data_IF_694579636723
#
_entry.id   IF_694579636723
#
_cell.length_a   1.000
_cell.length_b   1.000
_cell.length_c   1.000
_cell.angle_alpha   90.00
_cell.angle_beta   90.00
_cell.angle_gamma   90.00
#
_symmetry.space_group_name_H-M   'P 1'
#
loop_
_entity.id
_entity.type
_entity.pdbx_description
1 polymer ?
#
# COMPACT_ATOMS: atom_id res chain seq x y z
N UNK A 1 20.48 30.55 -21.36
CA UNK A 1 19.57 30.22 -21.67
C UNK A 1 18.64 30.95 -20.38
N UNK A 2 17.66 31.68 -20.20
CA UNK A 2 17.02 32.02 -19.22
C UNK A 2 15.59 31.17 -19.47
N UNK A 3 15.04 30.61 -18.31
CA UNK A 3 13.97 29.93 -18.67
C UNK A 3 12.76 30.31 -17.59
N UNK A 4 11.93 30.79 -18.65
CA UNK A 4 10.58 31.63 -17.71
C UNK A 4 9.43 30.43 -17.64
N UNK A 5 9.54 30.67 -16.06
CA UNK A 5 8.26 29.61 -15.64
C UNK A 5 6.81 30.24 -16.10
N UNK A 6 5.90 28.90 -16.51
CA UNK A 6 4.33 29.13 -17.35
C UNK A 6 3.68 28.45 -16.43
N UNK A 7 3.40 28.86 -15.19
CA UNK A 7 2.22 27.72 -14.46
C UNK A 7 0.65 28.41 -14.95
N UNK A 8 0.82 28.71 -15.81
CA UNK A 8 -0.65 29.45 -16.17
C UNK A 8 -1.24 27.86 -17.10
N UNK A 9 -0.43 27.00 -17.76
CA UNK A 9 -0.71 25.94 -18.73
C UNK A 9 -1.59 24.98 -17.53
N UNK A 10 -0.76 24.37 -16.36
CA UNK A 10 -0.42 23.95 -15.36
C UNK A 10 -2.31 24.30 -14.90
N UNK A 11 -2.59 25.40 -14.32
CA UNK A 11 -3.91 25.58 -13.96
C UNK A 11 -5.01 25.24 -14.81
N UNK A 12 -5.05 25.21 -16.38
CA UNK A 12 -5.68 24.96 -17.69
C UNK A 12 -6.08 23.73 -17.38
N UNK A 13 -5.29 22.55 -16.92
CA UNK A 13 -5.54 21.72 -17.25
C UNK A 13 -4.97 20.82 -15.51
N UNK A 14 -5.54 21.63 -14.66
CA UNK A 14 -5.64 21.53 -13.12
C UNK A 14 -6.59 20.27 -12.86
N UNK A 15 -7.68 19.79 -13.70
CA UNK A 15 -8.90 19.02 -13.47
C UNK A 15 -8.22 17.40 -13.76
N UNK A 16 -7.59 17.58 -14.83
CA UNK A 16 -6.76 16.33 -14.89
C UNK A 16 -6.17 16.35 -14.13
N UNK A 17 -5.00 16.31 -13.55
CA UNK A 17 -4.28 16.56 -12.55
C UNK A 17 -5.02 15.51 -11.05
N UNK A 18 -6.30 16.55 -11.31
CA UNK A 18 -6.64 16.24 -10.15
C UNK A 18 -7.76 15.04 -10.35
N UNK A 19 -8.33 14.71 -11.14
CA UNK A 19 -8.43 13.25 -11.31
C UNK A 19 -7.53 12.62 -11.70
N UNK A 20 -6.29 12.36 -12.05
CA UNK A 20 -5.19 11.60 -11.35
C UNK A 20 -5.05 11.42 -10.07
N UNK A 21 -5.10 12.45 -9.37
CA UNK A 21 -5.00 12.59 -7.86
C UNK A 21 -5.99 11.57 -7.32
N UNK A 22 -7.21 11.41 -7.77
CA UNK A 22 -7.71 10.57 -7.12
C UNK A 22 -8.14 9.07 -7.55
N UNK A 23 -7.43 8.81 -8.94
CA UNK A 23 -7.16 7.56 -9.20
C UNK A 23 -5.79 6.94 -8.31
N UNK A 24 -4.82 7.75 -8.25
CA UNK A 24 -4.09 7.68 -6.87
C UNK A 24 -4.04 7.01 -5.80
N UNK A 25 -5.25 7.60 -5.24
CA UNK A 25 -5.84 7.62 -4.11
C UNK A 25 -6.87 5.90 -4.16
N UNK A 26 -7.11 5.83 -5.00
CA UNK A 26 -7.96 4.96 -5.48
C UNK A 26 -7.28 3.24 -5.79
N UNK A 27 -6.60 3.60 -6.26
CA UNK A 27 -5.67 2.19 -6.36
C UNK A 27 -4.60 2.11 -5.39
N UNK A 28 -4.29 3.17 -4.75
CA UNK A 28 -3.51 3.01 -3.03
C UNK A 28 -3.88 2.36 -2.21
N UNK A 29 -5.29 2.36 -2.09
CA UNK A 29 -6.84 1.93 -1.33
C UNK A 29 -6.53 0.62 -1.60
N UNK A 30 -7.35 0.43 -2.82
CA UNK A 30 -7.52 -0.61 -3.32
C UNK A 30 -6.37 -1.86 -3.11
N UNK A 31 -5.09 -1.25 -3.73
CA UNK A 31 -3.95 -2.43 -3.41
C UNK A 31 -3.89 -2.66 -2.23
N UNK A 32 -3.87 -1.41 -1.01
CA UNK A 32 -3.72 -1.99 0.26
C UNK A 32 -4.35 -3.00 0.98
N UNK A 33 -6.04 -2.65 0.54
CA UNK A 33 -7.13 -3.19 1.02
C UNK A 33 -6.94 -5.27 0.71
N UNK A 34 -6.57 -4.94 -0.45
CA UNK A 34 -6.38 -6.24 -1.21
C UNK A 34 -5.18 -7.15 -0.97
N UNK A 35 -4.00 -6.33 -0.50
CA UNK A 35 -2.65 -6.84 -0.12
C UNK A 35 -3.12 -6.85 1.96
N UNK A 36 -4.08 -6.60 2.55
CA UNK A 36 -4.23 -7.14 3.67
C UNK A 36 -4.66 -7.93 4.03
N UNK A 37 -5.96 -8.34 3.02
CA UNK A 37 -6.38 -9.38 2.93
C UNK A 37 -5.24 -10.60 2.35
N UNK A 38 -4.82 -10.67 1.73
CA UNK A 38 -3.72 -11.85 1.52
C UNK A 38 -2.43 -11.83 2.51
N UNK A 39 -1.90 -10.81 3.23
CA UNK A 39 -1.28 -10.65 4.36
C UNK A 39 -1.59 -11.32 5.78
N UNK A 40 -2.99 -10.93 5.94
CA UNK A 40 -3.52 -11.60 6.94
C UNK A 40 -3.29 -13.56 6.58
N UNK A 41 -3.93 -13.40 6.21
CA UNK A 41 -4.09 -15.46 5.34
C UNK A 41 -2.92 -15.76 5.46
N UNK A 42 -2.14 -14.89 4.77
CA UNK A 42 -0.34 -15.64 4.79
C UNK A 42 0.21 -16.09 6.06
N UNK A 43 -0.21 -14.38 6.89
CA UNK A 43 0.65 -14.69 8.50
C UNK A 43 -0.47 -15.50 9.44
N UNK A 44 -1.19 -15.87 8.91
CA UNK A 44 -2.32 -16.66 9.81
C UNK A 44 -1.32 -18.07 9.44
N UNK A 45 -1.28 -18.61 8.38
CA UNK A 45 -0.26 -19.76 7.38
C UNK A 45 0.78 -20.23 8.07
N UNK A 46 1.70 -19.19 7.79
CA UNK A 46 2.64 -19.03 8.42
C UNK A 46 3.17 -19.50 9.67
N UNK A 47 2.26 -18.96 10.88
CA UNK A 47 1.69 -18.73 12.38
C UNK A 47 1.41 -20.52 12.76
N UNK A 48 0.67 -20.73 12.01
CA UNK A 48 -0.47 -21.85 13.02
C UNK A 48 -0.53 -23.09 11.59
N UNK A 49 -0.10 -23.30 10.68
CA UNK A 49 -0.36 -24.16 9.48
C UNK A 49 0.88 -25.25 9.63
N UNK A 50 0.45 -26.26 8.86
CA UNK A 50 1.97 -27.14 9.19
C UNK A 50 3.06 -27.13 7.91
N UNK A 51 3.82 -27.63 8.59
CA UNK A 51 5.29 -26.84 7.34
C UNK A 51 4.76 -26.63 5.77
N UNK A 52 4.48 -28.00 5.18
CA UNK A 52 3.68 -28.41 3.51
C UNK A 52 3.28 -26.43 3.05
N UNK A 53 2.05 -25.94 4.53
CA UNK A 53 1.64 -25.13 3.89
C UNK A 53 2.20 -23.60 4.06
N UNK A 54 2.66 -24.02 4.91
CA UNK A 54 3.67 -22.84 5.49
C UNK A 54 5.27 -22.74 4.35
N UNK A 55 5.49 -23.48 3.70
CA UNK A 55 6.58 -23.31 2.41
C UNK A 55 6.68 -22.46 1.43
N UNK A 56 5.17 -22.98 0.82
CA UNK A 56 4.88 -21.61 -0.09
C UNK A 56 4.57 -20.32 -0.12
N UNK A 57 3.62 -20.18 1.21
CA UNK A 57 3.93 -18.66 1.51
C UNK A 57 5.34 -18.11 1.94
N UNK A 58 6.35 -18.92 2.46
CA UNK A 58 7.88 -18.10 2.68
C UNK A 58 8.30 -18.62 1.04
N UNK A 59 8.11 -19.17 0.30
CA UNK A 59 8.79 -18.62 -1.13
C UNK A 59 8.14 -17.92 -1.42
N UNK A 60 6.73 -17.10 -1.31
CA UNK A 60 6.11 -15.77 -2.21
C UNK A 60 6.68 -14.74 -1.31
N UNK A 61 6.34 -14.84 -0.08
CA UNK A 61 6.68 -13.53 0.50
C UNK A 61 8.52 -13.12 0.26
N UNK A 62 9.46 -13.93 0.32
CA UNK A 62 10.57 -13.68 -0.19
C UNK A 62 10.97 -13.56 -1.32
N UNK A 63 10.40 -14.24 -2.49
CA UNK A 63 10.61 -13.87 -3.87
C UNK A 63 10.06 -12.28 -4.04
N UNK A 64 9.00 -11.97 -3.41
CA UNK A 64 8.19 -10.51 -3.95
C UNK A 64 8.93 -9.58 -3.59
N UNK A 65 9.39 -9.77 -1.95
CA UNK A 65 10.16 -8.36 -0.94
C UNK A 65 11.82 -8.66 -1.41
N UNK A 66 12.16 -9.16 -2.40
CA UNK A 66 13.40 -9.65 -2.50
C UNK A 66 13.09 -9.37 -4.08
N UNK A 67 11.96 -8.92 -4.94
CA UNK A 67 12.22 -8.26 -6.72
C UNK A 67 11.79 -6.85 -5.93
N UNK A 68 12.01 -5.78 -7.08
CA UNK A 68 11.36 -4.62 -7.35
C UNK A 68 9.99 -4.57 -7.94
N UNK A 69 9.25 -3.84 -6.85
CA UNK A 69 7.64 -4.02 -7.43
C UNK A 69 7.79 -3.47 -9.34
N UNK A 70 7.92 -2.70 -9.38
CA UNK A 70 8.45 -2.27 -11.18
C UNK A 70 8.45 -3.50 -11.81
N UNK A 71 9.26 -4.50 -11.64
CA UNK A 71 9.85 -5.28 -12.13
C UNK A 71 8.73 -6.29 -12.34
N UNK A 72 7.99 -6.58 -11.26
CA UNK A 72 6.84 -7.42 -11.60
C UNK A 72 5.82 -7.02 -12.06
N UNK A 73 5.55 -6.00 -11.99
CA UNK A 73 4.52 -5.18 -13.04
C UNK A 73 4.71 -5.04 -14.06
N UNK A 74 5.85 -4.68 -14.39
CA UNK A 74 6.48 -4.76 -15.92
C UNK A 74 5.96 -6.58 -16.13
N UNK A 75 6.67 -7.41 -15.63
CA UNK A 75 6.31 -8.67 -15.71
C UNK A 75 4.86 -9.36 -16.56
N UNK A 76 4.21 -8.71 -15.50
CA UNK A 76 2.56 -8.82 -15.54
C UNK A 76 1.99 -8.15 -16.45
N UNK A 77 2.66 -6.71 -17.42
CA UNK A 77 2.25 -5.88 -18.70
C UNK A 77 3.04 -6.35 -19.72
N UNK A 78 4.26 -6.65 -20.17
CA UNK A 78 4.84 -6.84 -21.16
C UNK A 78 5.25 -8.60 -21.02
N UNK A 79 5.35 -9.44 -20.23
CA UNK A 79 5.16 -10.32 -19.69
C UNK A 79 4.06 -11.56 -20.03
N UNK A 80 3.13 -11.45 -19.30
CA UNK A 80 1.89 -12.00 -19.57
C UNK A 80 1.22 -12.25 -21.01
N UNK A 81 1.45 -11.23 -21.78
CA UNK A 81 1.22 -11.15 -23.14
C UNK A 81 1.88 -12.27 -24.31
N UNK A 82 3.20 -12.27 -23.95
CA UNK A 82 3.85 -13.79 -24.69
C UNK A 82 3.23 -14.92 -24.14
N UNK A 83 2.28 -15.13 -23.17
CA UNK A 83 1.82 -16.56 -22.85
C UNK A 83 -0.30 -16.27 -23.41
N UNK A 84 -0.35 -15.32 -24.36
CA UNK A 84 -1.77 -14.92 -24.21
C UNK A 84 -2.50 -14.39 -23.46
N UNK A 85 -2.07 -14.06 -22.26
CA UNK A 85 -2.75 -13.49 -21.51
C UNK A 85 -2.46 -11.83 -21.16
N UNK A 86 -3.78 -11.20 -21.51
CA UNK A 86 -3.94 -9.57 -21.83
C UNK A 86 -4.74 -8.83 -21.20
N UNK A 87 -4.22 -8.11 -19.97
CA UNK A 87 -4.78 -7.55 -19.16
C UNK A 87 -4.63 -5.96 -19.64
N UNK A 88 -5.31 -4.87 -18.92
CA UNK A 88 -5.71 -3.46 -18.99
C UNK A 88 -4.02 -2.76 -18.23
N UNK A 89 -3.41 -1.75 -18.60
CA UNK A 89 -2.41 -1.47 -17.73
C UNK A 89 -2.67 -1.15 -16.14
N UNK A 90 -3.84 -0.66 -16.03
CA UNK A 90 -5.12 -0.72 -14.30
C UNK A 90 -4.42 -1.82 -13.99
N UNK A 91 -5.50 -3.02 -14.34
CA UNK A 91 -5.43 -4.48 -13.99
C UNK A 91 -4.02 -5.03 -13.62
N UNK A 92 -2.73 -4.69 -14.68
CA UNK A 92 -1.44 -5.13 -13.70
C UNK A 92 -1.06 -4.60 -13.02
N UNK A 93 -1.13 -2.86 -12.79
CA UNK A 93 -0.53 -2.27 -12.16
C UNK A 93 -1.45 -2.66 -10.19
N UNK A 94 -2.48 -2.53 -10.47
CA UNK A 94 -3.33 -3.26 -8.90
C UNK A 94 -3.13 -4.67 -8.48
N UNK A 95 -2.88 -5.60 -9.37
CA UNK A 95 -2.55 -6.55 -9.20
C UNK A 95 -1.09 -7.03 -8.35
N UNK A 96 0.12 -6.27 -9.42
CA UNK A 96 0.86 -6.13 -8.92
C UNK A 96 1.15 -5.56 -7.67
N UNK A 97 0.22 -4.78 -7.39
CA UNK A 97 0.65 -4.24 -6.15
C UNK A 97 -0.10 -4.80 -5.06
N UNK A 98 -1.19 -5.61 -5.35
CA UNK A 98 -1.62 -6.46 -4.52
C UNK A 98 -0.92 -7.63 -3.72
N UNK A 99 -0.40 -7.67 -4.43
CA UNK A 99 0.52 -9.04 -4.30
C UNK A 99 1.85 -8.61 -4.04
N UNK A 100 2.35 -7.56 -4.31
CA UNK A 100 3.37 -6.94 -3.37
C UNK A 100 3.08 -6.81 -2.19
N UNK A 101 1.79 -5.81 -1.92
CA UNK A 101 1.33 -5.45 -0.63
C UNK A 101 1.01 -6.26 -0.01
N UNK A 102 0.50 -7.81 -0.11
CA UNK A 102 0.52 -8.89 0.29
C UNK A 102 1.79 -9.42 1.37
N UNK A 103 2.72 -9.85 0.43
CA UNK A 103 3.80 -9.78 1.10
C UNK A 103 4.73 -9.20 2.52
N UNK A 104 5.08 -7.52 1.56
CA UNK A 104 5.36 -6.69 3.36
C UNK A 104 4.10 -7.19 3.96
N UNK A 105 2.83 -6.82 4.01
CA UNK A 105 2.03 -7.22 4.69
C UNK A 105 1.86 -8.66 5.80
N UNK A 106 2.19 -9.57 5.12
CA UNK A 106 2.33 -10.63 5.59
C UNK A 106 3.71 -10.25 6.49
N UNK A 107 4.64 -10.18 6.54
CA UNK A 107 5.40 -9.56 7.62
C UNK A 107 5.12 -9.29 9.08
N UNK A 108 4.51 -7.80 8.20
CA UNK A 108 3.92 -6.78 9.61
C UNK A 108 2.86 -7.29 10.42
N UNK A 109 1.84 -8.13 9.92
CA UNK A 109 0.68 -9.10 10.77
C UNK A 109 1.61 -10.05 11.44
N UNK A 110 2.72 -10.54 10.73
CA UNK A 110 3.31 -12.10 10.99
C UNK A 110 3.92 -11.22 12.84
N UNK A 111 4.79 -10.27 12.62
CA UNK A 111 5.67 -9.48 13.73
C UNK A 111 4.28 -9.24 14.77
N UNK A 112 2.88 -8.89 14.25
CA UNK A 112 2.05 -8.78 15.31
C UNK A 112 1.30 -9.71 16.04
N UNK A 113 1.25 -11.05 15.18
CA UNK A 113 1.33 -12.62 16.21
C UNK A 113 2.26 -12.91 17.16
N UNK A 114 3.21 -12.29 16.77
CA UNK A 114 4.38 -12.84 18.02
C UNK A 114 4.84 -12.08 18.64
N UNK A 115 3.92 -10.47 18.83
CA UNK A 115 3.97 -9.78 20.32
C UNK A 115 3.26 -9.69 21.10
N UNK A 116 2.25 -10.59 20.49
CA UNK A 116 1.56 -11.36 21.61
C UNK A 116 2.63 -12.12 22.93
N UNK A 117 2.22 -11.59 23.84
CA UNK A 117 2.70 -12.26 25.21
C UNK A 117 2.11 -13.39 25.65
N UNK A 118 3.00 -14.76 26.13
CA UNK A 118 2.43 -15.85 26.75
C UNK A 118 1.69 -15.67 28.10
N UNK A 119 2.16 -14.75 28.93
CA UNK A 119 1.81 -14.24 30.05
C UNK A 119 0.02 -13.69 30.09
N UNK A 120 0.08 -13.12 28.82
CA UNK A 120 -1.40 -12.28 28.55
C UNK A 120 -2.52 -13.45 28.41
N UNK A 121 -2.11 -14.28 27.95
CA UNK A 121 -3.06 -15.42 27.40
C UNK A 121 -3.07 -16.54 29.00
N UNK A 122 -2.31 -16.81 29.64
CA UNK A 122 -1.93 -16.96 30.46
C UNK A 122 -3.14 -16.17 31.40
N UNK A 123 -2.81 -15.30 32.14
CA UNK A 123 -3.84 -14.23 32.47
C UNK A 123 -5.46 -14.53 32.27
N UNK A 124 -5.47 -14.44 31.17
CA UNK A 124 -6.98 -14.97 30.38
C UNK A 124 -7.58 -16.14 30.83
N UNK A 125 -6.79 -17.06 30.77
CA UNK A 125 -6.90 -18.72 31.34
C UNK A 125 -6.92 -18.49 32.72
N UNK A 126 -6.81 -17.84 33.72
CA UNK A 126 -6.80 -17.74 34.88
C UNK A 126 -8.29 -16.91 35.00
N UNK A 127 -8.36 -15.91 34.49
CA UNK A 127 -9.56 -15.47 34.24
C UNK A 127 -10.71 -16.25 34.13
N UNK A 128 -10.36 -17.63 33.44
CA UNK A 128 -11.51 -18.25 32.82
C UNK A 128 -12.33 -18.01 31.76
N UNK A 129 -11.64 -17.13 31.05
CA UNK A 129 -11.83 -16.91 29.28
C UNK A 129 -11.67 -18.24 28.76
N UNK A 130 -13.03 -18.07 27.82
CA UNK A 130 -12.38 -19.16 27.01
C UNK A 130 -11.68 -18.71 25.61
N UNK A 131 -10.76 -19.66 24.69
CA UNK A 131 -10.00 -19.29 23.70
C UNK A 131 -10.53 -18.13 22.36
N UNK A 132 -12.07 -18.43 22.11
CA UNK A 132 -12.63 -17.49 21.57
C UNK A 132 -12.56 -16.02 22.27
N UNK A 133 -12.70 -16.11 23.49
CA UNK A 133 -12.51 -15.07 24.56
C UNK A 133 -11.57 -14.23 23.99
N UNK A 134 -10.20 -15.42 24.76
CA UNK A 134 -8.70 -14.66 24.53
C UNK A 134 -8.58 -13.70 22.98
N UNK A 135 -9.29 -14.72 22.16
CA UNK A 135 -8.74 -14.32 20.92
C UNK A 135 -9.23 -12.61 20.32
N UNK A 136 -10.62 -12.46 20.74
CA UNK A 136 -11.50 -11.37 21.15
C UNK A 136 -10.82 -10.41 22.00
N UNK A 137 -10.81 -10.79 23.16
CA UNK A 137 -10.61 -9.58 24.32
C UNK A 137 -9.09 -9.48 24.36
N UNK A 138 -8.27 -10.11 23.97
CA UNK A 138 -6.65 -9.85 24.19
C UNK A 138 -6.46 -10.17 23.45
N UNK A 139 -6.04 -10.63 22.15
CA UNK A 139 -5.21 -11.00 20.86
C UNK A 139 -5.28 -9.85 19.66
N UNK A 140 -6.60 -10.18 19.27
CA UNK A 140 -7.13 -9.19 18.05
C UNK A 140 -6.94 -7.51 18.28
N UNK A 141 -7.50 -7.25 19.62
CA UNK A 141 -7.40 -5.60 19.73
C UNK A 141 -5.65 -5.39 20.09
N UNK A 142 -4.99 -6.26 20.64
CA UNK A 142 -3.05 -6.23 20.84
C UNK A 142 -2.61 -6.38 19.43
N UNK A 143 -2.91 -7.26 18.75
CA UNK A 143 -2.44 -7.08 17.06
C UNK A 143 -2.75 -5.46 16.85
N UNK A 144 -3.91 -5.57 16.50
CA UNK A 144 -4.22 -4.62 15.79
C UNK A 144 -3.78 -3.18 16.34
N UNK A 145 -3.68 -2.62 17.45
CA UNK A 145 -2.76 -1.85 17.98
C UNK A 145 -1.49 -1.62 17.89
N UNK A 146 -0.75 -3.02 18.22
CA UNK A 146 0.87 -3.14 17.80
C UNK A 146 0.83 -3.44 16.22
N UNK A 147 0.18 -3.28 15.31
CA UNK A 147 0.90 -3.50 13.56
C UNK A 147 0.50 -1.89 13.04
N UNK A 148 -0.81 -1.19 13.58
CA UNK A 148 -1.09 -0.38 13.17
C UNK A 148 -0.45 0.78 12.88
N UNK A 149 0.29 1.23 13.55
CA UNK A 149 1.57 2.07 12.99
C UNK A 149 2.52 1.98 11.70
N UNK A 150 2.81 0.62 11.33
CA UNK A 150 3.63 -0.01 10.30
C UNK A 150 2.58 0.00 9.42
N UNK A 151 1.54 -0.96 9.54
CA UNK A 151 0.46 -0.44 8.05
C UNK A 151 -0.02 0.77 7.84
N UNK A 152 -0.35 2.07 9.04
CA UNK A 152 -0.52 3.30 8.28
C UNK A 152 0.60 3.86 7.31
N UNK A 153 2.11 3.31 7.99
CA UNK A 153 3.04 3.92 7.07
C UNK A 153 3.21 3.18 5.79
N UNK A 154 3.17 2.41 5.60
CA UNK A 154 3.34 1.11 4.46
C UNK A 154 1.82 1.91 3.92
N UNK A 155 1.10 2.28 3.91
CA UNK A 155 0.01 2.38 3.10
C UNK A 155 0.07 3.87 2.36
N UNK A 156 1.19 4.89 3.15
CA UNK A 156 1.56 5.85 2.43
C UNK A 156 2.75 5.58 1.37
N UNK A 157 3.46 4.88 1.99
CA UNK A 157 4.26 4.03 1.02
C UNK A 157 3.71 3.51 -0.20
N UNK A 158 2.60 2.63 -0.59
CA UNK A 158 1.85 2.57 -1.45
C UNK A 158 1.20 3.74 -2.46
N UNK A 159 0.69 4.61 -1.86
CA UNK A 159 0.31 5.81 -2.21
C UNK A 159 1.11 6.87 -2.95
N UNK A 160 2.05 6.66 -2.87
CA UNK A 160 3.23 7.12 -3.23
C UNK A 160 4.31 6.78 -4.30
N UNK A 161 4.92 5.83 -3.66
CA UNK A 161 6.30 4.92 -4.58
C UNK A 161 5.14 4.04 -5.25
N UNK A 162 4.02 3.34 -4.97
CA UNK A 162 3.68 2.02 -5.58
C UNK A 162 2.36 2.69 -6.50
N UNK A 163 1.81 3.66 -6.39
CA UNK A 163 0.86 3.94 -7.80
C UNK A 163 1.50 4.74 -8.65
N UNK A 164 2.70 5.55 -8.54
CA UNK A 164 3.70 6.38 -9.78
C UNK A 164 4.23 4.89 -10.37
N UNK A 165 4.50 4.01 -10.05
CA UNK A 165 4.73 3.00 -11.15
C UNK A 165 4.14 2.93 -12.48
N UNK A 166 2.43 3.33 -12.04
CA UNK A 166 1.85 2.72 -12.86
C UNK A 166 1.87 3.90 -14.14
N UNK A 167 2.45 5.07 -14.14
CA UNK A 167 2.92 5.67 -14.93
C UNK A 167 3.65 5.38 -16.16
N UNK A 168 4.78 4.68 -16.34
CA UNK A 168 5.70 3.62 -16.64
C UNK A 168 5.06 2.45 -17.55
N UNK A 169 3.57 2.75 -17.34
CA UNK A 169 2.79 1.14 -18.04
C UNK A 169 1.93 2.00 -18.77
N UNK A 170 1.76 3.34 -18.63
CA UNK A 170 0.25 4.13 -19.85
C UNK A 170 -0.58 4.53 -18.67
N UNK A 171 -0.60 4.24 -17.07
CA UNK A 171 -1.99 4.46 -16.23
C UNK A 171 -1.56 6.00 -16.32
N UNK A 172 -3.07 6.21 -15.97
CA UNK A 172 -3.28 7.89 -15.87
C UNK A 172 -3.16 8.23 -14.81
N UNK A 173 -2.91 7.55 -13.73
CA UNK A 173 -2.87 8.04 -12.01
C UNK A 173 -1.94 9.81 -12.61
N UNK A 174 -1.69 10.29 -10.89
CA UNK A 174 -0.77 11.61 -11.00
C UNK A 174 0.09 11.67 -11.94
N UNK A 175 0.50 10.89 -11.62
CA UNK A 175 2.42 11.01 -12.59
C UNK A 175 1.76 10.69 -14.31
N UNK A 176 1.17 9.54 -14.34
CA UNK A 176 0.96 9.42 -15.72
C UNK A 176 -0.13 10.76 -16.58
N UNK A 177 -0.83 11.49 -15.51
CA UNK A 177 -1.31 12.59 -16.10
C UNK A 177 -0.20 13.65 -16.56
N UNK A 178 0.41 13.86 -15.27
CA UNK A 178 1.75 14.77 -15.50
C UNK A 178 2.66 14.74 -16.52
N UNK A 179 3.12 12.85 -16.60
CA UNK A 179 3.73 13.13 -18.07
C UNK A 179 3.22 13.17 -19.09
N UNK A 180 2.01 12.83 -19.53
CA UNK A 180 0.59 13.44 -20.64
C UNK A 180 0.58 14.65 -21.06
N UNK A 181 0.76 15.37 -19.71
CA UNK A 181 0.27 16.81 -20.12
C UNK A 181 1.72 17.60 -20.95
N UNK A 182 2.63 17.11 -20.04
CA UNK A 182 4.15 17.75 -19.85
C UNK A 182 4.59 17.65 -21.25
N UNK A 183 4.61 16.26 -21.89
CA UNK A 183 4.88 15.87 -23.25
C UNK A 183 3.80 16.56 -24.05
N UNK A 184 3.19 17.20 -24.01
CA UNK A 184 2.17 18.02 -25.17
C UNK A 184 2.67 19.32 -24.97
N UNK A 185 2.87 19.88 -23.73
CA UNK A 185 3.37 21.42 -23.50
C UNK A 185 5.10 21.51 -23.42
N UNK A 186 5.73 20.48 -23.20
CA UNK A 186 7.32 20.63 -22.92
C UNK A 186 7.20 21.64 -21.70
N UNK A 187 6.10 21.54 -20.77
CA UNK A 187 7.01 22.14 -19.13
C UNK A 187 6.78 21.30 -18.13
N UNK A 188 7.91 20.64 -18.37
CA UNK A 188 8.18 19.46 -17.38
C UNK A 188 8.14 19.92 -16.05
N UNK A 189 9.04 21.46 -15.77
CA UNK A 189 9.30 21.49 -14.54
C UNK A 189 8.33 21.94 -14.12
N UNK A 190 7.12 22.77 -14.80
CA UNK A 190 5.69 23.33 -13.88
C UNK A 190 4.93 22.15 -13.54
N UNK A 191 4.61 21.13 -14.45
CA UNK A 191 3.98 20.26 -13.93
C UNK A 191 4.46 19.10 -12.69
N UNK A 192 5.75 19.13 -12.72
CA UNK A 192 6.32 17.93 -11.69
C UNK A 192 6.56 18.64 -10.12
N UNK A 193 6.72 19.89 -10.20
CA UNK A 193 6.76 20.82 -9.48
C UNK A 193 5.38 20.89 -8.83
N UNK A 194 4.22 21.05 -9.49
CA UNK A 194 2.53 20.81 -8.94
C UNK A 194 2.30 19.50 -8.25
N UNK A 195 2.90 18.59 -9.17
CA UNK A 195 2.36 17.55 -8.80
C UNK A 195 3.43 16.75 -7.54
N UNK A 196 4.39 17.25 -7.14
CA UNK A 196 5.34 16.90 -5.84
C UNK A 196 3.94 18.03 -5.03
N UNK A 197 4.10 18.86 -5.13
CA UNK A 197 3.09 19.84 -4.07
C UNK A 197 2.12 18.95 -3.86
N UNK A 198 1.39 18.55 -4.82
CA UNK A 198 0.20 17.29 -4.97
C UNK A 198 0.34 16.32 -4.00
N UNK A 199 1.36 15.84 -4.30
CA UNK A 199 1.62 14.74 -3.43
C UNK A 199 1.64 14.74 -2.04
N UNK A 200 2.38 15.63 -1.37
CA UNK A 200 2.93 16.36 -0.05
C UNK A 200 1.51 16.32 0.37
N UNK A 201 0.48 17.34 -0.14
CA UNK A 201 -1.14 17.17 -0.22
C UNK A 201 -1.84 16.20 0.35
N UNK A 202 -1.99 15.01 -0.46
CA UNK A 202 -2.36 13.80 -0.74
C UNK A 202 -2.02 12.83 0.34
N UNK A 203 -0.69 13.24 0.93
CA UNK A 203 -0.42 12.09 1.64
C UNK A 203 0.00 12.76 2.98
N UNK A 204 -0.04 13.53 2.92
CA UNK A 204 -0.28 14.70 4.61
C UNK A 204 -1.68 14.13 4.92
N UNK A 205 -2.89 15.05 3.79
CA UNK A 205 -4.96 14.44 4.35
C UNK A 205 -4.92 12.58 4.23
N UNK A 206 -4.01 12.34 3.76
CA UNK A 206 -4.48 10.16 4.36
C UNK A 206 -3.52 9.91 5.72
N UNK A 207 -2.38 10.94 5.94
CA UNK A 207 -1.52 11.04 7.00
C UNK A 207 -2.35 10.77 7.83
N UNK A 208 -3.23 12.12 8.21
CA UNK A 208 -3.84 12.95 9.28
C UNK A 208 -4.75 11.80 9.82
N UNK A 209 -5.80 11.49 8.46
CA UNK A 209 -6.79 10.56 8.24
C UNK A 209 -6.78 9.55 8.74
N UNK A 210 -5.36 8.78 9.07
CA UNK A 210 -4.73 7.58 9.60
C UNK A 210 -4.70 7.84 11.25
N UNK A 211 -4.12 9.43 11.13
CA UNK A 211 -4.09 9.41 12.38
C UNK A 211 -5.55 9.10 13.35
N UNK A 212 -6.18 10.34 13.10
CA UNK A 212 -7.21 10.42 13.60
C UNK A 212 -8.55 8.87 13.46
N UNK A 213 -8.03 8.43 12.98
CA UNK A 213 -8.85 6.53 12.86
C UNK A 213 -7.85 5.69 13.85
N UNK A 214 -6.36 6.08 14.08
CA UNK A 214 -5.60 5.42 14.98
C UNK A 214 -6.35 6.16 16.23
N UNK A 215 -5.81 7.30 16.40
CA UNK A 215 -6.66 7.61 18.08
C UNK A 215 -8.07 7.03 18.26
N UNK A 216 -8.77 7.30 17.60
CA UNK A 216 -10.06 6.67 17.49
C UNK A 216 -10.50 5.27 17.78
N UNK A 217 -10.09 4.63 16.74
CA UNK A 217 -10.46 2.90 16.69
C UNK A 217 -9.38 2.50 17.99
N UNK A 218 -8.31 2.63 18.20
CA UNK A 218 -6.72 2.08 18.68
C UNK A 218 -6.01 2.62 19.89
N UNK A 219 -6.79 4.14 20.31
CA UNK A 219 -6.56 5.08 20.97
C UNK A 219 -4.76 5.33 20.87
N UNK A 220 -4.50 4.52 20.11
CA UNK A 220 -3.01 5.18 19.55
C UNK A 220 -2.71 6.60 19.88
N UNK A 221 -1.54 6.89 20.22
CA UNK A 221 -0.86 8.30 19.90
C UNK A 221 0.31 8.03 18.43
N UNK A 222 -0.41 7.90 17.31
CA UNK A 222 0.41 7.85 16.23
C UNK A 222 1.28 9.74 16.26
N UNK A 223 2.98 9.29 16.50
CA UNK A 223 3.45 10.25 16.00
C UNK A 223 3.60 10.36 14.82
N UNK A 224 2.90 11.77 14.16
CA UNK A 224 2.84 12.25 12.91
C UNK A 224 4.28 12.86 12.12
N UNK A 225 5.20 12.81 13.22
CA UNK A 225 6.33 12.91 12.84
C UNK A 225 7.68 12.67 14.00
#
# INVERSE_FOLDING_TARGET
>A
MNYTFQYGVVWKNFGELLDGAILTFQLGAVSFAGGALIGLFCAALISYAPFILRLPVHIYVVAVTNTPALIQIYFLYYGLPEFGIRWSSEACLLIGLILNAGAYLTMIMRAGFLSVRRTELEAGQVLGLSVVQQVRYIVVPHIAKSIYPAMANFFIVILVMGTSVGALIGVDELTGQAINLSSVNYRWLEYFTVIALMYVVLTFIASVGLALFGRWAFRVRARIF
#
